data_IF_271739806226
#
_entry.id   IF_271739806226
#
_cell.length_a   1.000
_cell.length_b   1.000
_cell.length_c   1.000
_cell.angle_alpha   90.00
_cell.angle_beta   90.00
_cell.angle_gamma   90.00
#
_symmetry.space_group_name_H-M   'P 1'
#
loop_
_entity.id
_entity.type
_entity.pdbx_description
1 polymer ?
#
# COMPACT_ATOMS: atom_id res chain seq x y z
N UNK A 1 -7.12 -44.49 20.88
CA UNK A 1 -7.98 -43.09 21.74
C UNK A 1 -8.32 -42.08 21.00
N UNK A 2 -9.65 -41.28 20.70
CA UNK A 2 -9.33 -39.84 19.71
C UNK A 2 -8.54 -38.86 20.39
N UNK A 3 -7.90 -38.35 20.00
CA UNK A 3 -7.29 -36.99 20.14
C UNK A 3 -7.92 -35.91 20.15
N UNK A 4 -8.77 -35.08 21.49
CA UNK A 4 -9.51 -34.09 21.54
C UNK A 4 -8.68 -33.06 21.50
N UNK A 5 -9.07 -32.20 20.28
CA UNK A 5 -8.31 -30.69 19.92
C UNK A 5 -9.55 -29.73 20.35
N UNK A 6 -8.81 -28.51 20.68
CA UNK A 6 -9.79 -26.93 20.45
C UNK A 6 -9.57 -26.68 19.11
N UNK A 7 -10.91 -26.46 18.52
CA UNK A 7 -11.08 -26.36 16.80
C UNK A 7 -12.04 -25.02 17.13
N UNK A 8 -11.68 -24.09 16.00
CA UNK A 8 -12.36 -23.28 15.67
C UNK A 8 -13.01 -23.72 14.10
N UNK A 9 -14.24 -24.16 14.40
CA UNK A 9 -15.49 -24.27 13.23
C UNK A 9 -15.72 -23.34 12.74
N UNK A 10 -15.55 -23.29 11.52
CA UNK A 10 -16.01 -21.91 10.31
C UNK A 10 -16.89 -22.78 9.55
N UNK A 11 -18.30 -22.58 9.59
CA UNK A 11 -19.67 -22.04 8.49
C UNK A 11 -19.09 -21.08 7.58
N UNK A 12 -19.67 -22.26 6.12
CA UNK A 12 -19.22 -21.22 5.21
C UNK A 12 -19.95 -22.05 3.65
N UNK A 13 -20.13 -21.16 3.16
CA UNK A 13 -21.26 -21.02 1.68
C UNK A 13 -20.04 -21.48 0.86
N UNK A 14 -20.30 -22.32 -0.05
CA UNK A 14 -20.09 -22.80 -1.48
C UNK A 14 -18.92 -21.65 -2.97
N UNK A 15 -19.46 -20.29 -2.55
CA UNK A 15 -18.11 -19.21 -2.45
C UNK A 15 -17.34 -18.65 -1.98
N UNK A 16 -17.81 -18.80 -0.70
CA UNK A 16 -16.43 -18.26 0.36
C UNK A 16 -14.99 -18.21 -0.11
N UNK A 17 -14.61 -19.30 -0.63
CA UNK A 17 -13.01 -19.86 -0.63
C UNK A 17 -13.02 -19.03 -2.39
N UNK A 18 -13.78 -18.58 -3.24
CA UNK A 18 -13.37 -17.52 -4.21
C UNK A 18 -13.46 -16.64 -4.03
N UNK A 19 -14.42 -16.45 -3.07
CA UNK A 19 -14.10 -14.50 -2.52
C UNK A 19 -13.51 -14.08 -1.54
N UNK A 20 -12.61 -14.89 -1.04
CA UNK A 20 -12.02 -15.00 0.40
C UNK A 20 -10.35 -15.03 -0.19
N UNK A 21 -10.28 -15.63 -1.90
CA UNK A 21 -8.86 -15.44 -2.70
C UNK A 21 -8.07 -16.87 -2.23
N UNK A 22 -8.74 -17.89 -1.32
CA UNK A 22 -8.20 -19.45 -0.63
C UNK A 22 -7.53 -19.95 -2.10
N UNK A 23 -6.10 -20.28 -1.65
CA UNK A 23 -5.46 -21.34 -2.04
C UNK A 23 -5.57 -22.47 -1.53
N UNK A 24 -5.48 -23.14 -2.55
CA UNK A 24 -5.41 -25.19 -2.70
C UNK A 24 -4.48 -25.82 -2.82
N UNK A 25 -3.62 -26.89 -1.18
CA UNK A 25 -2.41 -27.38 -1.74
C UNK A 25 -2.83 -28.67 -2.32
N UNK A 26 -4.31 -28.83 -1.79
CA UNK A 26 -4.83 -30.31 -2.57
C UNK A 26 -6.03 -30.55 -2.21
N UNK A 27 -6.53 -30.85 -3.16
CA UNK A 27 -8.06 -31.23 -3.60
C UNK A 27 -8.87 -29.77 -3.94
N UNK A 28 -10.11 -29.63 -3.30
CA UNK A 28 -11.07 -28.45 -3.74
C UNK A 28 -11.90 -28.41 -2.59
N UNK A 29 -12.54 -26.81 -2.88
CA UNK A 29 -13.45 -26.62 -1.56
C UNK A 29 -14.94 -27.50 -2.22
N UNK A 30 -16.17 -26.69 -1.49
CA UNK A 30 -17.13 -27.07 -1.49
C UNK A 30 -17.51 -26.70 -2.98
N UNK A 31 -18.36 -27.44 -3.33
CA UNK A 31 -19.69 -27.30 -4.64
C UNK A 31 -20.79 -27.14 -4.02
N UNK A 32 -21.16 -26.25 -4.85
CA UNK A 32 -23.05 -25.92 -4.47
C UNK A 32 -24.00 -27.02 -4.21
N UNK A 33 -23.50 -28.45 -4.71
CA UNK A 33 -24.36 -29.66 -4.77
C UNK A 33 -23.70 -30.02 -3.30
N UNK A 34 -22.90 -30.07 -2.63
CA UNK A 34 -22.33 -30.47 -1.80
C UNK A 34 -22.99 -29.68 -0.40
N UNK A 35 -23.51 -28.45 -0.65
CA UNK A 35 -23.93 -27.47 0.25
C UNK A 35 -25.50 -27.64 0.46
N UNK A 36 -26.39 -28.24 -0.74
CA UNK A 36 -27.38 -28.35 -0.80
C UNK A 36 -27.50 -29.64 -0.24
N UNK A 37 -26.93 -30.93 0.07
CA UNK A 37 -27.26 -32.15 0.23
C UNK A 37 -27.11 -32.32 2.04
N UNK A 38 -25.98 -31.09 2.46
CA UNK A 38 -25.72 -31.13 3.77
C UNK A 38 -24.77 -32.29 4.31
N UNK A 39 -23.59 -32.01 2.98
CA UNK A 39 -22.57 -33.30 3.00
C UNK A 39 -21.57 -32.75 4.31
N UNK A 40 -21.44 -34.38 4.72
CA UNK A 40 -20.31 -34.37 6.31
C UNK A 40 -18.90 -33.91 5.31
N UNK A 41 -18.54 -33.10 4.90
CA UNK A 41 -17.18 -32.22 3.94
C UNK A 41 -16.60 -31.57 4.88
N UNK A 42 -14.96 -31.34 5.15
CA UNK A 42 -14.58 -30.56 5.40
C UNK A 42 -13.46 -30.39 4.95
N UNK A 43 -13.29 -28.64 5.01
CA UNK A 43 -11.60 -28.16 4.31
C UNK A 43 -10.38 -27.74 5.43
N UNK A 44 -9.95 -27.84 5.33
CA UNK A 44 -8.42 -27.49 6.81
C UNK A 44 -7.49 -26.97 6.08
N UNK A 45 -7.10 -25.93 6.92
CA UNK A 45 -5.36 -25.66 6.30
C UNK A 45 -4.30 -26.35 6.70
N UNK A 46 -3.92 -26.38 6.02
CA UNK A 46 -1.82 -26.72 5.93
C UNK A 46 -1.64 -27.19 7.55
N UNK A 47 -1.76 -25.90 8.03
CA UNK A 47 -1.42 -26.28 9.45
C UNK A 47 -2.29 -26.86 10.10
N UNK A 48 -3.50 -27.08 10.19
CA UNK A 48 -4.34 -27.95 10.94
C UNK A 48 -4.18 -29.41 10.55
N UNK A 49 -3.77 -29.53 8.90
CA UNK A 49 -3.94 -30.65 8.25
C UNK A 49 -2.13 -31.24 9.02
N UNK A 50 -1.09 -30.92 9.20
CA UNK A 50 0.18 -31.00 9.97
C UNK A 50 -0.17 -31.43 11.68
N UNK A 51 -1.10 -30.40 12.32
CA UNK A 51 -1.28 -31.12 13.71
C UNK A 51 -1.82 -32.21 14.01
N UNK A 52 -3.07 -32.41 13.14
CA UNK A 52 -3.91 -33.74 13.18
C UNK A 52 -3.37 -34.36 12.77
N UNK A 53 -2.14 -34.45 11.63
CA UNK A 53 -2.10 -36.01 11.01
C UNK A 53 -0.66 -36.02 11.07
N UNK A 54 -0.08 -34.96 11.20
CA UNK A 54 1.40 -34.91 10.60
C UNK A 54 1.60 -34.98 9.42
N UNK A 55 1.30 -34.47 8.03
CA UNK A 55 1.25 -34.10 7.10
C UNK A 55 -0.15 -34.04 6.53
N UNK A 56 0.36 -33.16 5.21
CA UNK A 56 -0.75 -32.10 4.40
C UNK A 56 -1.16 -32.87 3.04
N UNK A 57 -0.12 -33.81 2.51
CA UNK A 57 -0.06 -34.14 1.07
C UNK A 57 -1.57 -35.42 1.47
N UNK A 58 -1.63 -36.08 2.36
CA UNK A 58 -1.93 -38.13 2.51
C UNK A 58 -3.46 -37.46 3.41
N UNK A 59 -4.13 -36.05 3.71
CA UNK A 59 -5.16 -35.60 4.52
C UNK A 59 -6.40 -35.83 3.89
N UNK A 60 -6.90 -35.89 2.59
CA UNK A 60 -7.67 -35.15 1.66
C UNK A 60 -8.32 -37.10 1.46
N UNK A 61 -9.65 -37.20 1.72
CA UNK A 61 -9.59 -38.53 1.81
C UNK A 61 -10.21 -39.26 3.34
N UNK A 62 -9.54 -38.54 4.18
CA UNK A 62 -9.48 -38.84 5.63
C UNK A 62 -10.97 -38.21 6.45
N UNK A 63 -10.90 -38.66 7.83
CA UNK A 63 -11.91 -37.98 8.47
C UNK A 63 -11.51 -37.24 9.54
N UNK A 64 -12.68 -36.61 9.98
CA UNK A 64 -12.67 -35.94 11.44
C UNK A 64 -13.89 -35.76 11.77
N UNK A 65 -13.64 -35.94 13.51
CA UNK A 65 -14.88 -36.31 14.44
C UNK A 65 -15.30 -34.63 14.48
N UNK A 66 -16.70 -33.80 14.47
CA UNK A 66 -16.92 -32.89 14.61
C UNK A 66 -18.35 -32.77 15.35
N UNK A 67 -18.69 -32.40 16.19
CA UNK A 67 -20.05 -32.29 16.89
C UNK A 67 -20.35 -34.18 16.93
N UNK A 68 -19.76 -34.70 16.92
CA UNK A 68 -20.17 -36.45 16.97
C UNK A 68 -20.15 -37.15 15.50
N UNK A 69 -20.03 -36.21 14.87
CA UNK A 69 -19.96 -36.92 13.27
C UNK A 69 -18.96 -36.82 12.42
N UNK A 70 -18.46 -37.72 11.41
CA UNK A 70 -17.40 -37.24 10.63
C UNK A 70 -17.63 -36.76 9.33
N UNK A 71 -16.65 -36.17 9.19
CA UNK A 71 -16.30 -35.10 8.14
C UNK A 71 -15.40 -35.67 7.63
N UNK A 72 -15.46 -35.96 6.26
CA UNK A 72 -14.46 -36.02 5.21
C UNK A 72 -13.75 -35.01 4.80
N UNK A 73 -12.61 -34.66 4.56
CA UNK A 73 -11.41 -33.50 4.60
C UNK A 73 -11.38 -33.69 2.65
N UNK A 74 -12.01 -32.56 2.09
CA UNK A 74 -12.12 -32.78 0.52
C UNK A 74 -10.98 -32.16 0.30
N UNK A 75 -10.40 -31.30 1.09
CA UNK A 75 -9.36 -30.19 0.62
C UNK A 75 -8.44 -29.73 1.73
N UNK A 76 -7.55 -29.20 1.15
CA UNK A 76 -6.03 -28.67 2.21
C UNK A 76 -5.95 -27.19 1.56
N UNK A 77 -6.28 -25.99 2.21
CA UNK A 77 -5.63 -24.65 1.98
C UNK A 77 -4.51 -24.63 2.33
N UNK A 78 -4.26 -23.59 1.32
CA UNK A 78 -2.26 -23.43 1.38
C UNK A 78 -2.65 -22.23 2.85
N UNK A 79 -3.21 -21.22 2.72
CA UNK A 79 -3.66 -20.08 3.66
C UNK A 79 -5.04 -19.61 3.26
N UNK A 80 -5.79 -19.23 4.18
CA UNK A 80 -7.04 -18.23 4.22
C UNK A 80 -6.32 -16.82 4.33
N UNK A 81 -6.49 -15.91 3.69
CA UNK A 81 -6.42 -14.77 3.15
C UNK A 81 -7.27 -13.44 4.35
N UNK A 82 -8.22 -14.32 5.05
CA UNK A 82 -8.76 -13.66 6.46
C UNK A 82 -9.26 -12.02 5.81
N UNK A 83 -10.24 -12.26 5.15
CA UNK A 83 -11.15 -10.79 5.14
C UNK A 83 -12.05 -10.37 5.63
N UNK A 84 -12.52 -11.64 6.26
CA UNK A 84 -13.95 -11.06 7.43
C UNK A 84 -13.18 -11.56 9.02
N UNK A 85 -12.91 -12.85 9.25
CA UNK A 85 -12.57 -13.18 10.40
C UNK A 85 -11.23 -12.56 10.56
N UNK A 86 -10.35 -12.67 11.61
CA UNK A 86 -9.15 -12.86 12.38
C UNK A 86 -9.20 -14.18 13.15
N UNK A 87 -8.74 -14.99 11.59
CA UNK A 87 -8.48 -16.15 11.73
C UNK A 87 -7.55 -16.11 12.86
N UNK A 88 -7.19 -16.92 13.75
CA UNK A 88 -6.18 -16.94 14.63
C UNK A 88 -4.86 -18.40 14.15
N UNK A 89 -3.60 -17.79 13.61
CA UNK A 89 -3.06 -19.26 13.45
C UNK A 89 -3.22 -19.89 14.37
N UNK A 90 -2.72 -19.50 15.31
CA UNK A 90 -2.76 -20.55 16.44
C UNK A 90 -3.67 -21.54 17.38
N UNK A 91 -4.98 -21.69 16.22
CA UNK A 91 -5.72 -22.16 16.45
C UNK A 91 -6.19 -23.41 15.16
N UNK A 92 -6.57 -24.67 15.45
CA UNK A 92 -7.09 -25.47 14.43
C UNK A 92 -8.01 -24.69 13.90
N UNK A 93 -8.12 -24.61 12.44
CA UNK A 93 -9.08 -24.28 11.47
C UNK A 93 -9.74 -25.02 10.92
N UNK A 94 -11.27 -25.62 11.00
CA UNK A 94 -12.62 -26.29 10.20
C UNK A 94 -12.86 -25.48 9.38
N UNK A 95 -13.29 -25.29 7.61
CA UNK A 95 -13.92 -25.11 7.10
C UNK A 95 -15.33 -26.41 6.98
N UNK A 96 -17.05 -26.12 7.19
CA UNK A 96 -17.65 -27.00 6.67
C UNK A 96 -18.80 -26.44 6.29
N UNK A 97 -19.51 -26.76 4.95
CA UNK A 97 -20.67 -26.32 4.68
C UNK A 97 -21.79 -25.16 5.54
N UNK A 98 -22.25 -24.19 5.20
CA UNK A 98 -23.33 -23.43 6.40
C UNK A 98 -24.45 -24.12 6.42
N UNK A 99 -24.45 -25.05 5.38
CA UNK A 99 -26.14 -26.02 5.58
C UNK A 99 -25.37 -27.00 6.59
N UNK A 100 -24.46 -27.28 7.43
CA UNK A 100 -24.17 -27.99 8.76
C UNK A 100 -24.06 -27.17 9.88
N UNK A 101 -24.68 -26.26 9.75
CA UNK A 101 -25.37 -25.38 11.24
C UNK A 101 -25.94 -25.82 11.79
N UNK A 102 -27.22 -25.88 10.93
CA UNK A 102 -28.29 -27.56 11.73
C UNK A 102 -27.75 -28.51 12.92
N UNK A 103 -25.86 -28.49 12.90
CA UNK A 103 -25.60 -29.65 13.75
C UNK A 103 -24.84 -29.12 15.02
N UNK A 104 -24.60 -27.82 15.22
CA UNK A 104 -24.74 -27.05 16.35
C UNK A 104 -25.22 -26.49 17.42
N UNK A 105 -25.12 -26.31 18.32
CA UNK A 105 -25.52 -26.07 19.54
C UNK A 105 -26.15 -24.26 19.91
N UNK A 106 -26.94 -23.91 20.92
CA UNK A 106 -26.98 -22.80 20.48
C UNK A 106 -26.04 -22.28 21.10
N UNK A 107 -25.99 -20.64 20.55
CA UNK A 107 -24.95 -19.54 20.73
C UNK A 107 -24.06 -19.74 19.32
N UNK A 108 -24.58 -20.46 18.16
CA UNK A 108 -23.66 -20.32 16.84
C UNK A 108 -24.64 -19.56 16.23
N UNK A 109 -24.18 -18.83 15.24
CA UNK A 109 -24.45 -17.53 14.07
C UNK A 109 -24.28 -17.22 13.00
N UNK A 110 -24.68 -16.82 12.27
CA UNK A 110 -23.80 -16.16 11.06
C UNK A 110 -22.72 -14.89 11.71
N UNK A 111 -21.73 -14.80 11.60
CA UNK A 111 -20.80 -14.33 11.98
C UNK A 111 -20.72 -12.73 10.68
N UNK A 112 -20.51 -13.00 9.84
CA UNK A 112 -20.52 -11.91 8.72
C UNK A 112 -20.86 -12.37 7.39
N UNK A 113 -21.32 -11.80 6.33
CA UNK A 113 -21.94 -11.65 4.67
C UNK A 113 -20.58 -10.92 3.93
N UNK A 114 -20.20 -11.68 2.68
CA UNK A 114 -19.59 -11.02 1.87
C UNK A 114 -20.41 -11.14 0.85
N UNK A 115 -20.53 -9.52 0.03
CA UNK A 115 -21.06 -9.65 -0.64
C UNK A 115 -19.79 -8.77 -1.71
N UNK A 116 -20.48 -9.32 -3.33
CA UNK A 116 -19.16 -9.15 -4.39
C UNK A 116 -20.56 -8.16 -5.06
N UNK A 117 -20.16 -6.74 -5.79
CA UNK A 117 -20.64 -5.69 -6.29
C UNK A 117 -20.08 -5.74 -7.72
N UNK A 118 -20.76 -5.67 -8.82
CA UNK A 118 -19.87 -5.76 -9.66
C UNK A 118 -19.29 -4.09 -9.99
N UNK A 119 -18.21 -4.19 -11.00
CA UNK A 119 -16.96 -3.46 -10.82
C UNK A 119 -17.78 -1.85 -10.74
N UNK A 120 -18.54 -1.51 -11.98
CA UNK A 120 -18.99 -0.33 -12.30
C UNK A 120 -20.20 0.02 -10.91
N UNK A 121 -20.32 -0.26 -9.64
CA UNK A 121 -21.11 0.07 -8.51
C UNK A 121 -20.04 0.30 -7.86
N UNK A 122 -20.28 2.03 -7.46
CA UNK A 122 -19.40 2.69 -6.53
C UNK A 122 -19.64 2.24 -5.10
N UNK A 123 -18.86 2.07 -3.99
CA UNK A 123 -18.44 1.26 -3.08
C UNK A 123 -19.51 1.63 -1.91
N UNK A 124 -19.93 3.40 -2.33
CA UNK A 124 -20.95 4.17 -1.22
C UNK A 124 -22.13 3.35 -1.57
N UNK A 125 -22.43 3.22 -2.75
CA UNK A 125 -23.39 2.71 -3.43
C UNK A 125 -23.88 1.71 -2.78
N UNK A 126 -22.96 0.48 -2.89
CA UNK A 126 -22.96 -0.82 -2.57
C UNK A 126 -23.01 -0.73 -0.82
N UNK A 127 -22.80 0.02 0.02
CA UNK A 127 -22.96 -0.06 1.21
C UNK A 127 -24.47 0.22 1.27
N UNK A 128 -25.05 1.21 1.12
CA UNK A 128 -26.25 1.94 0.84
C UNK A 128 -26.86 0.66 0.73
N UNK A 129 -26.94 -0.14 -0.46
CA UNK A 129 -27.74 -1.48 -1.14
C UNK A 129 -27.87 -2.42 -0.17
N UNK A 130 -26.44 -2.50 0.97
CA UNK A 130 -26.68 -3.11 2.11
C UNK A 130 -27.04 -2.88 3.01
N UNK A 131 -27.56 -1.45 3.48
CA UNK A 131 -28.12 -1.25 4.76
C UNK A 131 -29.45 -1.37 4.49
N UNK A 132 -30.02 -0.43 3.15
CA UNK A 132 -31.28 -0.91 2.73
C UNK A 132 -31.72 -2.33 2.73
N UNK A 133 -31.03 -3.60 2.08
CA UNK A 133 -31.19 -4.55 2.40
C UNK A 133 -31.81 -5.05 3.82
N UNK A 134 -30.79 -4.72 5.08
CA UNK A 134 -31.27 -5.09 6.01
C UNK A 134 -32.10 -4.53 6.88
N UNK A 135 -32.62 -2.73 6.51
CA UNK A 135 -33.96 -2.28 6.64
C UNK A 135 -35.19 -3.03 6.64
N UNK A 136 -35.01 -3.69 5.02
CA UNK A 136 -35.81 -4.40 4.48
C UNK A 136 -36.30 -5.71 4.86
N UNK A 137 -35.65 -6.54 5.71
CA UNK A 137 -35.89 -7.72 6.42
C UNK A 137 -35.79 -7.16 8.42
N UNK A 138 -36.41 -6.13 8.37
CA UNK A 138 -36.34 -5.52 9.79
C UNK A 138 -35.32 -5.57 11.00
N UNK A 139 -34.02 -5.39 10.31
CA UNK A 139 -32.14 -5.05 10.87
C UNK A 139 -32.32 -3.95 10.68
N UNK A 140 -31.44 -3.12 12.19
CA UNK A 140 -31.23 -1.99 11.93
C UNK A 140 -29.45 -1.95 11.72
N UNK A 141 -29.24 -1.02 10.21
CA UNK A 141 -28.03 -0.88 9.75
C UNK A 141 -26.96 -0.65 10.67
N UNK A 142 -27.34 -0.30 11.14
CA UNK A 142 -26.44 0.25 12.43
C UNK A 142 -25.72 -0.48 13.75
N UNK A 143 -26.25 -1.85 13.73
CA UNK A 143 -26.25 -2.62 14.20
C UNK A 143 -24.87 -3.58 13.51
N UNK A 144 -24.50 -3.58 12.41
CA UNK A 144 -23.78 -3.22 11.73
C UNK A 144 -22.35 -2.74 11.48
N UNK A 145 -21.49 -3.90 11.02
CA UNK A 145 -20.05 -2.90 10.61
C UNK A 145 -19.98 -3.39 8.75
N UNK A 146 -20.61 -2.54 8.66
CA UNK A 146 -20.56 -2.73 6.69
C UNK A 146 -18.92 -2.29 6.03
N UNK A 147 -18.43 -2.74 5.72
CA UNK A 147 -16.78 -2.96 5.60
C UNK A 147 -17.21 -2.75 3.66
N UNK A 148 -16.10 -1.94 2.85
CA UNK A 148 -15.87 -2.25 1.55
C UNK A 148 -14.13 -2.42 1.33
N UNK A 149 -13.71 -3.47 0.63
CA UNK A 149 -12.67 -4.04 0.52
C UNK A 149 -11.97 -3.01 -0.13
N UNK A 150 -12.74 -3.02 -1.57
CA UNK A 150 -12.09 -1.79 -2.72
C UNK A 150 -12.24 -0.51 -2.02
N UNK A 151 -12.44 0.27 -1.23
CA UNK A 151 -12.55 1.27 -0.14
C UNK A 151 -10.84 1.34 0.55
N UNK A 152 -10.90 0.35 1.55
CA UNK A 152 -9.89 0.06 2.46
C UNK A 152 -8.39 0.02 1.19
N UNK A 153 -8.33 -1.07 0.30
CA UNK A 153 -7.19 -0.99 -0.67
C UNK A 153 -6.96 0.24 -2.05
N UNK A 154 -7.95 0.94 -1.98
CA UNK A 154 -7.76 2.42 -2.30
C UNK A 154 -7.33 3.25 -2.08
N UNK A 155 -7.30 3.52 -0.46
CA UNK A 155 -6.83 4.33 0.70
C UNK A 155 -5.57 3.88 0.66
N UNK A 156 -4.79 2.82 0.68
CA UNK A 156 -3.67 2.23 0.87
C UNK A 156 -2.96 2.67 -0.25
N UNK A 157 -3.45 2.28 -1.40
CA UNK A 157 -2.57 3.02 -2.56
C UNK A 157 -2.48 4.84 -2.38
N UNK A 158 -3.79 5.26 -2.24
CA UNK A 158 -3.98 6.90 -2.09
C UNK A 158 -3.03 7.47 -0.84
N UNK A 159 -2.29 6.66 0.23
CA UNK A 159 -1.53 6.97 1.16
C UNK A 159 0.13 7.12 0.42
N UNK A 160 0.53 5.81 -0.60
CA UNK A 160 1.38 5.99 -0.83
C UNK A 160 1.92 7.29 -1.89
N UNK A 161 0.68 7.40 -2.80
CA UNK A 161 0.73 8.11 -3.88
C UNK A 161 0.95 10.07 -2.73
N UNK A 162 -0.01 10.11 -2.15
CA UNK A 162 0.30 11.43 -1.26
C UNK A 162 2.02 12.05 -1.25
N UNK A 163 2.46 10.58 -0.25
CA UNK A 163 3.64 10.74 -0.01
C UNK A 163 4.75 11.26 -1.27
N UNK A 164 4.71 10.68 -2.54
CA UNK A 164 5.35 11.02 -3.60
C UNK A 164 4.69 12.65 -4.06
N UNK A 165 3.91 13.02 -4.07
CA UNK A 165 3.13 14.09 -4.14
C UNK A 165 3.80 15.22 -3.51
N UNK A 166 4.01 15.43 -2.03
CA UNK A 166 4.70 15.93 -0.89
C UNK A 166 6.04 16.40 -1.46
N UNK A 167 6.69 15.23 -1.86
CA UNK A 167 8.34 15.13 -2.11
C UNK A 167 8.24 16.03 -3.71
N UNK A 168 7.21 15.54 -4.92
CA UNK A 168 7.50 16.28 -5.95
C UNK A 168 7.48 17.90 -5.69
N UNK A 169 6.47 18.17 -4.42
CA UNK A 169 5.45 19.89 -4.68
C UNK A 169 7.38 20.43 -3.85
N UNK A 170 7.54 19.55 -2.81
CA UNK A 170 9.43 20.24 -2.34
C UNK A 170 10.21 20.65 -3.59
N UNK A 171 10.00 19.33 -4.41
CA UNK A 171 12.10 18.93 -5.12
C UNK A 171 11.17 20.38 -6.09
N UNK A 172 9.92 20.67 -6.76
CA UNK A 172 9.78 21.85 -7.84
C UNK A 172 9.85 23.07 -7.07
N UNK A 173 9.60 23.56 -5.86
CA UNK A 173 9.60 24.53 -5.13
C UNK A 173 10.88 24.89 -5.04
N UNK A 174 12.24 23.65 -4.89
CA UNK A 174 13.36 24.08 -4.93
C UNK A 174 14.16 24.40 -6.46
N UNK A 175 13.56 23.67 -7.31
CA UNK A 175 13.57 23.84 -8.26
C UNK A 175 13.52 25.11 -9.08
N UNK A 176 12.29 25.66 -8.67
CA UNK A 176 11.62 27.45 -9.05
C UNK A 176 12.14 28.19 -8.29
N UNK A 177 12.53 27.79 -7.32
CA UNK A 177 13.85 28.80 -6.53
C UNK A 177 15.39 28.79 -7.23
N UNK A 178 15.74 28.12 -7.00
CA UNK A 178 16.77 28.01 -8.83
C UNK A 178 16.80 28.72 -9.90
N UNK A 179 15.67 28.33 -10.34
CA UNK A 179 15.62 28.82 -11.94
C UNK A 179 15.71 30.57 -11.40
N UNK A 180 14.88 30.55 -10.57
CA UNK A 180 14.36 32.31 -10.42
C UNK A 180 15.79 33.16 -9.86
N UNK A 181 16.86 32.05 -9.05
CA UNK A 181 18.04 32.90 -8.69
C UNK A 181 18.91 33.20 -9.71
N UNK A 182 18.72 32.17 -10.95
CA UNK A 182 19.56 31.84 -11.83
C UNK A 182 19.04 33.05 -13.17
N UNK A 183 17.76 32.96 -13.29
CA UNK A 183 17.06 34.04 -14.15
C UNK A 183 17.50 35.66 -13.63
N UNK A 184 17.61 35.68 -11.95
CA UNK A 184 17.51 37.48 -11.64
C UNK A 184 18.92 37.63 -12.14
N UNK A 185 20.05 36.63 -12.22
CA UNK A 185 21.45 36.69 -12.25
C UNK A 185 21.79 36.96 -13.45
N UNK A 186 21.14 36.31 -14.66
CA UNK A 186 21.44 36.10 -16.04
C UNK A 186 20.85 38.04 -16.65
N UNK A 187 19.30 37.97 -15.83
CA UNK A 187 19.53 39.52 -16.04
C UNK A 187 20.15 40.87 -15.97
N UNK A 188 20.73 40.55 -14.71
CA UNK A 188 21.62 41.47 -14.00
C UNK A 188 22.59 41.78 -14.72
N UNK A 189 23.10 40.82 -14.90
CA UNK A 189 24.53 40.34 -16.10
C UNK A 189 24.30 41.20 -17.41
N UNK A 190 22.98 40.93 -18.21
CA UNK A 190 22.67 41.07 -19.51
C UNK A 190 22.48 43.04 -19.51
N UNK A 191 21.79 43.24 -17.97
CA UNK A 191 21.56 44.72 -17.49
C UNK A 191 23.11 45.55 -17.75
N UNK A 192 24.22 44.65 -17.39
CA UNK A 192 25.42 45.82 -17.31
C UNK A 192 25.89 45.54 -18.11
N UNK A 193 26.06 44.33 -18.79
CA UNK A 193 26.30 44.19 -20.51
C UNK A 193 26.14 44.81 -21.36
N UNK A 194 24.75 45.48 -21.59
CA UNK A 194 24.41 46.22 -22.37
C UNK A 194 24.34 47.45 -22.00
N UNK A 195 24.87 48.28 -20.97
CA UNK A 195 25.10 49.29 -20.55
C UNK A 195 26.60 49.53 -20.93
N UNK A 196 27.00 48.64 -20.89
CA UNK A 196 29.17 48.14 -21.30
C UNK A 196 29.37 48.15 -22.33
N UNK A 197 28.42 47.21 -23.56
CA UNK A 197 28.85 46.98 -24.53
C UNK A 197 28.02 47.27 -26.15
N UNK A 198 26.50 47.36 -25.35
CA UNK A 198 25.51 47.63 -26.59
C UNK A 198 24.83 46.50 -26.77
N UNK A 199 23.71 46.63 -27.01
CA UNK A 199 22.46 45.76 -27.21
C UNK A 199 22.73 44.52 -27.76
N UNK A 200 23.28 45.07 -29.31
CA UNK A 200 23.42 43.77 -29.95
C UNK A 200 24.31 42.73 -29.95
N UNK A 201 25.90 43.32 -28.94
CA UNK A 201 26.60 42.54 -28.51
C UNK A 201 26.17 41.85 -27.07
N UNK A 202 25.38 42.31 -26.52
CA UNK A 202 24.74 41.29 -25.16
C UNK A 202 23.96 40.71 -25.55
N UNK A 203 23.00 40.67 -26.24
CA UNK A 203 21.71 40.38 -27.22
C UNK A 203 22.87 38.63 -27.32
N UNK A 204 23.34 39.23 -28.13
CA UNK A 204 24.35 37.70 -29.02
C UNK A 204 24.95 36.58 -28.11
N UNK A 205 25.55 37.62 -26.99
CA UNK A 205 26.51 36.93 -25.92
C UNK A 205 25.44 35.98 -25.05
N UNK A 206 24.19 36.60 -24.98
CA UNK A 206 22.59 36.27 -24.08
C UNK A 206 22.84 34.35 -24.82
N UNK A 207 22.68 34.61 -26.28
CA UNK A 207 21.92 33.63 -26.47
C UNK A 207 23.01 32.41 -27.57
N UNK A 208 24.02 32.66 -27.29
CA UNK A 208 25.24 32.23 -27.41
C UNK A 208 25.97 30.80 -26.33
N UNK A 209 25.26 31.55 -25.03
CA UNK A 209 25.96 30.83 -23.48
C UNK A 209 25.14 29.80 -23.56
N UNK A 210 25.64 28.47 -22.57
CA UNK A 210 25.65 27.84 -21.53
C UNK A 210 24.63 28.04 -20.57
N UNK A 211 24.26 29.20 -20.80
CA UNK A 211 22.90 30.18 -19.51
C UNK A 211 21.37 29.67 -20.41
N UNK A 212 21.20 28.87 -21.61
CA UNK A 212 19.78 28.36 -21.35
C UNK A 212 19.58 26.71 -21.48
N UNK A 213 20.69 26.51 -21.29
CA UNK A 213 20.90 24.75 -20.71
C UNK A 213 20.37 24.09 -19.70
N UNK A 214 21.39 25.55 -18.56
CA UNK A 214 20.16 25.16 -17.14
C UNK A 214 18.60 25.65 -16.94
N UNK A 215 18.25 26.40 -17.29
CA UNK A 215 16.38 26.51 -17.43
C UNK A 215 16.05 25.37 -18.40
N UNK A 216 17.09 24.70 -19.47
CA UNK A 216 15.87 23.98 -19.94
C UNK A 216 15.92 22.52 -19.15
N UNK A 217 17.38 22.69 -18.39
CA UNK A 217 17.40 21.25 -17.79
C UNK A 217 16.36 21.01 -16.54
N UNK A 218 15.94 22.18 -16.05
CA UNK A 218 14.99 22.50 -15.11
C UNK A 218 13.66 22.35 -14.93
N UNK A 219 13.13 22.72 -16.70
CA UNK A 219 11.98 22.63 -17.28
C UNK A 219 11.61 21.23 -17.42
N UNK A 220 12.69 20.39 -17.96
CA UNK A 220 12.53 18.93 -18.16
C UNK A 220 12.08 18.60 -16.77
N UNK A 221 13.02 18.43 -15.52
CA UNK A 221 12.85 17.67 -14.47
C UNK A 221 11.55 18.31 -13.89
N UNK A 222 11.16 19.56 -13.73
CA UNK A 222 9.41 20.07 -13.32
C UNK A 222 8.83 18.61 -14.56
N UNK A 223 9.02 19.03 -15.37
CA UNK A 223 8.02 18.14 -16.28
C UNK A 223 8.22 16.47 -15.39
N UNK A 224 8.96 16.00 -15.54
CA UNK A 224 9.32 14.59 -14.93
C UNK A 224 8.80 14.56 -13.17
N UNK A 225 8.61 15.89 -12.66
CA UNK A 225 8.10 15.75 -11.19
C UNK A 225 6.82 15.69 -10.95
N UNK A 226 6.29 16.29 -12.60
CA UNK A 226 4.75 16.91 -12.69
C UNK A 226 4.11 15.40 -13.41
N UNK A 227 5.08 14.19 -13.82
CA UNK A 227 3.94 13.67 -14.58
C UNK A 227 3.35 12.36 -13.25
N UNK A 228 4.39 11.97 -12.32
CA UNK A 228 4.39 11.43 -11.13
C UNK A 228 2.48 11.63 -10.49
N UNK A 229 3.42 13.11 -10.21
CA UNK A 229 2.46 13.75 -9.15
C UNK A 229 0.95 13.88 -10.03
N UNK A 230 0.86 14.04 -10.91
CA UNK A 230 -0.63 14.33 -11.82
C UNK A 230 -0.99 12.72 -11.49
N UNK A 231 -0.22 11.80 -11.81
CA UNK A 231 -0.79 10.05 -11.59
C UNK A 231 -1.39 10.09 -10.17
N UNK A 232 -0.67 10.52 -9.45
CA UNK A 232 -0.81 10.32 -7.70
C UNK A 232 -2.59 11.36 -7.52
N UNK A 233 -2.32 12.70 -8.02
CA UNK A 233 -3.52 13.73 -7.77
C UNK A 233 -4.88 13.07 -8.56
N UNK A 234 -4.59 12.25 -9.23
CA UNK A 234 -5.81 11.58 -10.26
C UNK A 234 -6.34 10.50 -9.23
N UNK A 235 -4.87 9.46 -8.79
CA UNK A 235 -6.13 8.32 -8.25
C UNK A 235 -6.56 9.08 -6.50
N UNK A 236 -6.44 10.65 -5.84
CA UNK A 236 -6.60 10.91 -5.10
C UNK A 236 -8.21 11.30 -5.57
N UNK A 237 -8.77 12.38 -6.48
CA UNK A 237 -9.79 12.49 -7.58
C UNK A 237 -10.78 10.93 -7.83
N UNK A 238 -9.91 10.47 -8.12
CA UNK A 238 -10.95 9.11 -8.44
C UNK A 238 -11.30 8.25 -7.09
N UNK A 239 -10.47 8.72 -6.09
CA UNK A 239 -11.39 8.04 -4.70
C UNK A 239 -12.07 8.74 -4.45
N UNK A 240 -11.92 10.09 -4.18
CA UNK A 240 -13.43 10.96 -3.51
C UNK A 240 -14.12 11.33 -4.86
N UNK A 241 -14.21 10.89 -6.06
CA UNK A 241 -15.58 10.63 -6.89
C UNK A 241 -15.77 9.67 -6.88
N UNK A 242 -15.67 8.43 -7.34
CA UNK A 242 -16.20 7.31 -6.36
C UNK A 242 -16.68 6.85 -4.73
N UNK A 243 -16.96 8.03 -3.86
CA UNK A 243 -17.11 7.79 -2.40
C UNK A 243 -17.09 8.55 -1.87
N UNK A 244 -17.83 9.83 -2.33
CA UNK A 244 -18.47 11.32 -1.85
C UNK A 244 -18.97 10.88 -0.88
N UNK A 245 -19.34 9.78 -0.16
CA UNK A 245 -20.01 10.18 1.36
C UNK A 245 -18.56 10.07 2.33
N UNK A 246 -17.76 9.95 2.11
CA UNK A 246 -16.72 10.21 2.81
C UNK A 246 -16.62 11.55 2.96
N UNK A 247 -17.19 12.00 4.31
CA UNK A 247 -17.35 13.45 5.11
C UNK A 247 -15.78 14.11 4.98
N UNK A 248 -15.24 13.35 5.58
CA UNK A 248 -13.81 13.98 5.65
C UNK A 248 -12.96 12.28 5.49
N UNK A 249 -11.94 12.41 4.53
CA UNK A 249 -10.69 11.62 4.49
C UNK A 249 -9.84 11.41 5.87
N UNK A 250 -10.07 12.44 6.71
CA UNK A 250 -9.30 12.12 7.97
C UNK A 250 -9.70 11.53 8.93
N UNK A 251 -11.20 11.55 8.93
CA UNK A 251 -12.56 10.77 9.90
C UNK A 251 -12.05 9.52 9.39
N UNK A 252 -11.98 9.37 8.49
CA UNK A 252 -12.14 7.72 7.55
C UNK A 252 -10.96 7.09 7.98
N UNK A 253 -9.52 7.68 7.77
CA UNK A 253 -8.29 7.59 8.31
C UNK A 253 -8.34 7.02 9.95
N UNK A 254 -8.64 8.12 10.64
CA UNK A 254 -8.53 7.71 11.86
C UNK A 254 -9.21 6.71 12.44
N UNK A 255 -10.51 6.60 11.97
CA UNK A 255 -11.64 5.06 12.20
C UNK A 255 -10.53 4.27 11.75
N UNK A 256 -10.10 3.81 10.63
CA UNK A 256 -9.02 2.99 10.13
C UNK A 256 -8.11 2.67 11.17
N UNK A 257 -7.51 3.56 11.15
CA UNK A 257 -5.91 3.62 11.71
C UNK A 257 -6.50 3.13 13.43
N UNK A 258 -7.45 3.83 13.99
CA UNK A 258 -7.99 3.43 15.15
C UNK A 258 -8.39 1.87 15.63
N UNK A 259 -8.94 1.22 14.43
CA UNK A 259 -9.73 0.07 14.39
C UNK A 259 -8.24 -1.20 14.26
N UNK A 260 -7.44 -0.94 12.92
CA UNK A 260 -6.40 -1.55 13.29
C UNK A 260 -5.41 -1.42 14.60
N UNK A 261 -5.76 -0.30 15.35
CA UNK A 261 -4.74 -0.43 16.71
C UNK A 261 -5.79 -1.11 17.71
N UNK A 262 -7.28 -1.28 17.61
CA UNK A 262 -7.28 -2.18 18.21
C UNK A 262 -8.07 -3.50 17.88
N UNK A 263 -7.82 -3.83 16.67
CA UNK A 263 -7.73 -5.21 16.05
C UNK A 263 -6.41 -5.89 17.17
N UNK A 264 -6.70 -6.77 17.94
CA UNK A 264 -6.02 -7.30 19.01
C UNK A 264 -4.91 -8.05 18.05
N UNK A 265 -4.21 -8.51 18.93
CA UNK A 265 -2.49 -9.28 18.63
C UNK A 265 -2.87 -10.73 17.79
N UNK A 266 -3.89 -11.25 17.00
CA UNK A 266 -4.15 -12.13 15.83
C UNK A 266 -2.79 -12.13 15.19
N UNK A 267 -2.55 -13.19 14.53
CA UNK A 267 -1.38 -12.60 13.44
C UNK A 267 -1.43 -12.63 11.77
N UNK A 268 -3.14 -12.82 11.56
CA UNK A 268 -3.01 -12.56 10.43
C UNK A 268 -2.78 -11.04 9.68
N UNK A 269 -2.77 -10.51 9.03
CA UNK A 269 -2.61 -9.08 7.82
C UNK A 269 -3.44 -8.84 7.12
N UNK A 270 -5.13 -8.42 7.73
CA UNK A 270 -5.86 -7.75 7.91
C UNK A 270 -5.75 -6.52 7.29
N UNK A 271 -6.42 -6.28 6.05
CA UNK A 271 -6.38 -4.86 4.96
C UNK A 271 -6.21 -3.78 5.78
N UNK A 272 -6.57 -3.63 7.23
CA UNK A 272 -6.28 -2.79 8.34
C UNK A 272 -4.93 -2.32 9.31
N UNK A 273 -4.40 -3.96 9.02
CA UNK A 273 -3.10 -3.77 9.47
C UNK A 273 -2.03 -3.77 8.45
N UNK A 274 -2.27 -4.07 7.17
CA UNK A 274 -1.36 -3.25 6.25
C UNK A 274 -1.48 -1.72 6.34
N UNK A 275 -2.97 -0.92 6.20
CA UNK A 275 -2.89 0.20 6.42
C UNK A 275 -2.58 0.93 7.02
N UNK A 276 -2.21 0.06 8.36
CA UNK A 276 -1.54 0.99 9.68
C UNK A 276 0.08 0.94 9.07
N UNK A 277 0.16 -0.33 9.07
CA UNK A 277 1.75 -0.70 9.11
C UNK A 277 2.59 0.64 7.66
N UNK A 278 1.53 0.48 6.28
CA UNK A 278 1.50 1.52 5.55
C UNK A 278 2.08 2.79 6.29
N UNK A 279 0.68 3.16 6.74
CA UNK A 279 0.62 4.72 7.80
C UNK A 279 2.12 4.75 8.15
N UNK A 280 1.96 3.64 9.39
CA UNK A 280 3.64 4.19 10.34
C UNK A 280 4.72 3.99 9.43
N UNK A 281 4.90 3.13 7.98
CA UNK A 281 5.92 3.10 7.14
C UNK A 281 6.16 4.52 6.35
N UNK A 282 5.18 5.35 6.42
CA UNK A 282 5.32 6.22 5.93
C UNK A 282 5.49 7.97 6.83
N UNK A 283 5.08 7.90 7.81
CA UNK A 283 5.13 8.49 9.24
C UNK A 283 6.82 8.23 9.16
N UNK A 284 7.26 7.22 9.89
CA UNK A 284 8.59 7.10 9.76
C UNK A 284 9.39 7.18 8.52
N UNK A 285 9.26 7.49 7.65
CA UNK A 285 9.88 7.95 6.27
C UNK A 285 9.76 8.96 6.36
N UNK A 286 8.71 10.29 6.87
CA UNK A 286 9.22 11.59 6.56
C UNK A 286 9.38 12.05 8.19
N UNK A 287 9.13 11.51 9.31
CA UNK A 287 9.79 11.65 10.55
C UNK A 287 11.17 11.53 10.98
N UNK A 288 11.66 10.59 10.53
CA UNK A 288 12.88 9.78 11.19
C UNK A 288 14.05 9.42 9.37
N UNK A 289 13.00 9.22 8.50
CA UNK A 289 13.95 8.77 7.57
C UNK A 289 14.54 9.98 6.55
N UNK A 290 13.49 11.01 6.28
CA UNK A 290 14.21 12.34 5.47
C UNK A 290 14.79 12.87 6.46
N UNK A 291 14.86 13.45 7.82
CA UNK A 291 15.94 13.48 8.64
C UNK A 291 17.27 13.00 8.44
N UNK A 292 17.56 12.00 8.51
CA UNK A 292 18.81 11.04 8.63
C UNK A 292 19.32 11.27 7.32
N UNK A 293 18.65 11.00 6.35
CA UNK A 293 18.66 11.53 4.62
C UNK A 293 19.66 12.78 4.26
N UNK A 294 18.39 14.12 5.01
CA UNK A 294 19.41 15.24 4.92
C UNK A 294 20.43 15.27 6.11
N UNK A 295 20.44 14.85 6.57
CA UNK A 295 21.84 14.87 7.56
C UNK A 295 22.89 14.12 6.96
N UNK A 296 22.80 12.86 6.45
CA UNK A 296 23.71 11.82 6.17
C UNK A 296 24.21 12.72 4.96
N UNK A 297 23.36 13.42 3.71
CA UNK A 297 23.88 14.32 2.92
C UNK A 297 24.32 15.97 3.06
N UNK A 298 24.02 15.88 4.04
CA UNK A 298 25.11 17.49 4.62
C UNK A 298 26.44 16.86 4.65
N UNK A 299 26.48 15.78 5.74
CA UNK A 299 27.60 15.47 5.79
C UNK A 299 28.52 14.80 4.58
N UNK A 300 28.23 14.48 3.41
CA UNK A 300 28.84 13.57 2.49
C UNK A 300 29.56 15.12 1.37
N UNK A 301 28.13 16.18 1.66
CA UNK A 301 28.59 17.47 0.83
C UNK A 301 30.01 18.10 1.83
N UNK A 302 30.24 17.70 2.73
CA UNK A 302 31.22 18.42 3.43
C UNK A 302 32.56 17.18 3.56
N UNK A 303 32.75 16.11 2.74
CA UNK A 303 33.63 15.09 2.72
C UNK A 303 34.11 15.56 1.30
N UNK A 304 32.93 15.16 0.43
CA UNK A 304 33.73 15.40 -1.17
C UNK A 304 33.52 16.98 -1.76
N UNK A 305 34.97 16.67 -2.18
CA UNK A 305 35.56 18.00 -2.71
C UNK A 305 35.03 18.22 -4.27
N UNK A 306 34.80 17.58 -4.73
CA UNK A 306 34.35 17.48 -6.39
C UNK A 306 31.99 17.05 -6.36
N UNK A 307 31.73 17.68 -6.63
CA UNK A 307 30.07 17.41 -6.94
C UNK A 307 30.14 16.30 -7.93
N UNK A 308 30.65 16.36 -8.80
CA UNK A 308 30.37 14.80 -9.50
C UNK A 308 30.86 13.65 -8.82
N UNK A 309 31.29 13.85 -8.39
CA UNK A 309 31.98 12.86 -6.96
C UNK A 309 30.68 12.57 -6.00
N UNK A 310 30.39 13.41 -5.71
CA UNK A 310 29.63 13.58 -5.05
C UNK A 310 28.16 12.81 -5.66
N UNK A 311 27.92 13.15 -6.62
CA UNK A 311 26.77 12.52 -6.98
C UNK A 311 26.84 11.11 -7.69
N UNK A 312 28.04 10.93 -8.34
CA UNK A 312 28.15 9.41 -8.39
C UNK A 312 28.21 8.50 -6.82
N UNK A 313 28.62 8.71 -6.26
CA UNK A 313 28.22 8.11 -4.84
C UNK A 313 27.14 8.18 -4.03
N UNK A 314 26.70 9.23 -3.96
CA UNK A 314 24.89 8.78 -3.83
C UNK A 314 24.27 8.32 -4.90
N UNK A 315 24.09 8.12 -5.86
CA UNK A 315 23.53 7.48 -6.84
C UNK A 315 23.74 6.00 -6.28
N UNK A 316 25.18 5.29 -6.43
CA UNK A 316 25.55 4.27 -6.06
C UNK A 316 24.63 3.58 -4.50
N UNK A 317 24.91 4.46 -3.67
CA UNK A 317 24.42 4.43 -2.28
C UNK A 317 22.31 4.36 -2.83
N UNK A 318 22.29 5.09 -3.36
CA UNK A 318 20.71 4.96 -3.15
C UNK A 318 19.97 3.40 -4.37
N UNK A 319 21.34 3.14 -5.20
CA UNK A 319 20.68 1.95 -5.75
C UNK A 319 20.97 0.67 -4.97
N UNK A 320 22.16 0.22 -4.33
CA UNK A 320 22.40 -0.15 -3.32
C UNK A 320 21.04 -0.41 -2.46
N UNK A 321 20.35 0.87 -1.52
CA UNK A 321 19.35 0.73 -1.18
C UNK A 321 18.49 -0.02 -1.63
N UNK A 322 18.17 0.31 -2.75
CA UNK A 322 16.56 0.06 -3.58
C UNK A 322 17.19 -1.49 -3.86
N UNK A 323 18.13 -1.77 -3.80
CA UNK A 323 18.41 -3.20 -4.13
C UNK A 323 18.72 -4.34 -2.54
N UNK A 324 19.05 -3.68 -2.11
CA UNK A 324 18.90 -4.46 -0.52
C UNK A 324 17.11 -4.25 0.07
N UNK A 325 16.45 -3.62 -0.46
CA UNK A 325 15.05 -3.43 -0.43
C UNK A 325 14.00 -4.23 -1.26
N UNK A 326 14.30 -4.53 -2.07
CA UNK A 326 13.82 -5.55 -3.45
C UNK A 326 14.33 -6.80 -2.69
N UNK A 327 15.53 -7.42 -2.31
CA UNK A 327 16.15 -8.53 -1.65
C UNK A 327 15.22 -9.31 -0.50
N UNK A 328 14.79 -7.96 0.23
CA UNK A 328 14.53 -7.99 1.67
C UNK A 328 13.08 -8.59 1.60
N UNK A 329 11.99 -7.64 0.71
CA UNK A 329 11.27 -8.18 0.08
C UNK A 329 10.72 -9.29 -0.53
N UNK A 330 11.98 -9.89 -1.56
CA UNK A 330 12.29 -11.28 -1.94
C UNK A 330 12.31 -12.18 -0.93
N UNK A 331 12.81 -12.03 -0.05
CA UNK A 331 13.39 -13.04 1.00
C UNK A 331 12.09 -12.90 1.99
N UNK A 332 11.11 -11.87 2.27
CA UNK A 332 10.03 -12.00 2.92
C UNK A 332 8.84 -12.90 2.16
N UNK A 333 9.44 -13.30 0.99
CA UNK A 333 8.13 -14.08 -0.33
C UNK A 333 7.14 -12.61 -1.04
N UNK A 334 7.59 -11.90 -0.59
CA UNK A 334 6.28 -10.16 -1.20
C UNK A 334 7.21 -9.92 -2.58
N UNK A 335 6.21 -9.53 -3.35
CA UNK A 335 6.32 -9.12 -4.74
C UNK A 335 6.36 -7.91 -4.66
N UNK A 336 8.05 -7.32 -4.49
CA UNK A 336 8.54 -6.03 -4.36
C UNK A 336 7.54 -4.80 -6.16
N UNK A 337 6.33 -4.75 -5.81
CA UNK A 337 6.18 -3.13 -6.37
C UNK A 337 6.55 -2.16 -6.71
N UNK A 338 8.35 -1.78 -7.35
CA UNK A 338 9.01 -1.09 -7.21
C UNK A 338 8.38 -0.21 -8.32
N UNK A 339 7.84 1.29 -8.14
CA UNK A 339 7.51 2.41 -9.10
C UNK A 339 8.45 3.04 -9.81
N UNK A 340 8.84 2.82 -10.70
CA UNK A 340 10.75 3.56 -11.34
C UNK A 340 10.11 5.06 -11.06
N UNK A 341 8.31 5.80 -11.37
CA UNK A 341 8.38 6.65 -11.61
C UNK A 341 8.29 7.71 -10.17
N UNK A 342 8.34 6.73 -9.24
CA UNK A 342 8.90 7.26 -7.25
C UNK A 342 10.13 7.24 -6.93
N UNK A 343 10.99 6.57 -7.27
CA UNK A 343 12.38 6.52 -6.97
C UNK A 343 12.98 7.87 -8.03
N UNK A 344 12.40 7.79 -9.20
CA UNK A 344 12.88 9.50 -10.26
C UNK A 344 12.49 10.40 -9.16
N UNK A 345 11.83 10.55 -8.95
CA UNK A 345 11.59 12.19 -8.26
C UNK A 345 11.77 12.23 -7.05
N UNK A 346 12.17 10.78 -6.09
CA UNK A 346 12.95 11.18 -4.77
C UNK A 346 14.46 11.67 -5.84
N UNK A 347 14.91 11.07 -6.56
CA UNK A 347 16.40 11.06 -6.92
C UNK A 347 16.18 12.48 -7.55
N UNK A 348 15.49 13.49 -7.82
CA UNK A 348 15.55 14.64 -8.32
C UNK A 348 15.28 15.58 -7.34
N UNK A 349 14.84 15.16 -6.33
CA UNK A 349 15.29 16.25 -4.97
C UNK A 349 16.21 15.87 -4.50
N UNK A 350 16.84 14.78 -4.56
CA UNK A 350 18.18 14.42 -3.83
C UNK A 350 19.46 15.27 -5.17
N UNK A 351 19.67 14.85 -6.04
CA UNK A 351 20.37 16.30 -7.31
C UNK A 351 20.36 17.06 -7.23
N UNK A 352 19.17 17.78 -6.88
CA UNK A 352 19.14 19.53 -6.95
C UNK A 352 19.20 19.58 -5.27
N UNK A 353 18.96 19.11 -4.43
CA UNK A 353 19.75 19.72 -3.08
C UNK A 353 21.17 19.58 -2.86
N UNK A 354 22.07 18.38 -3.65
CA UNK A 354 22.87 18.27 -3.88
C UNK A 354 23.93 19.59 -4.80
N UNK A 355 23.00 20.09 -5.37
CA UNK A 355 23.67 21.06 -6.54
C UNK A 355 23.25 22.66 -5.61
N UNK A 356 22.79 22.76 -4.52
CA UNK A 356 22.98 23.97 -4.21
C UNK A 356 24.16 24.21 -3.02
N UNK A 357 25.45 23.93 -3.77
CA UNK A 357 26.62 24.05 -3.68
C UNK A 357 27.54 25.25 -3.33
N UNK A 358 26.56 26.19 -4.20
CA UNK A 358 27.53 27.38 -4.71
C UNK A 358 27.57 28.81 -4.13
N UNK A 359 26.63 28.66 -3.36
CA UNK A 359 25.98 30.20 -2.79
C UNK A 359 26.56 30.97 -1.87
N UNK A 360 27.32 30.44 -0.76
CA UNK A 360 27.49 31.30 0.49
C UNK A 360 28.93 31.13 0.81
N UNK A 361 29.97 31.14 0.18
CA UNK A 361 31.00 31.34 0.51
C UNK A 361 32.24 32.62 0.32
N UNK A 362 31.60 33.01 -0.43
CA UNK A 362 32.71 34.58 -1.53
C UNK A 362 32.29 35.44 -0.50
N UNK A 363 31.28 36.00 0.40
CA UNK A 363 31.67 37.15 0.78
C UNK A 363 32.26 37.93 2.00
N UNK A 364 33.06 37.00 2.65
CA UNK A 364 34.33 37.04 3.81
C UNK A 364 35.38 37.30 3.14
N UNK A 365 35.91 38.14 2.84
CA UNK A 365 37.53 38.64 2.64
C UNK A 365 37.67 39.75 1.65
N UNK A 366 37.02 40.74 1.96
CA UNK A 366 37.96 42.29 1.62
C UNK A 366 37.91 43.34 2.66
#
# INVERSE_FOLDING_TARGET
MRKMHNAKIIFTDYRYAGMNGMEFAYGNYFTEENQADGDLKAVIDRKTAWELFGTANDTTGLTIGIFGREFEIIGVAERDAGLIQDINDDEINVYIPISALKLSGEGTGITGILVNFPDDVPSYEGKDRIARALEAIGENPYGYRIKSLRTTAAMIRMFSNVFICIIAIIAAAIIISHLYAHFSESIEEFRNNVVASGYKDSFKKLLTGQRFLMPAVYLVLIVFIYLPARSGVRVFLDFYDKDPGIASVHEHFIECFSQGMHAGGGTHWTAERLFILSSCSLLAGVFAGLPILLSGMSFLKKIAEDGHTLLIYSGIAFLSIILILIASCTLAGLEPSVRISSILVIWILFTVILADRKGSVSSTNE
#
